data_IF_144284508689
#
_entry.id   IF_144284508689
#
_cell.length_a   1.000
_cell.length_b   1.000
_cell.length_c   1.000
_cell.angle_alpha   90.00
_cell.angle_beta   90.00
_cell.angle_gamma   90.00
#
_symmetry.space_group_name_H-M   'P 1'
#
loop_
_entity.id
_entity.type
_entity.pdbx_description
1 polymer ?
#
# COMPACT_ATOMS: atom_id res chain seq x y z
N UNK A 1 -38.65 37.69 28.08
CA UNK A 1 -37.56 37.86 26.92
C UNK A 1 -37.00 36.66 26.76
N UNK A 2 -37.33 35.84 27.28
CA UNK A 2 -36.41 34.59 27.11
C UNK A 2 -37.00 33.72 26.01
N UNK A 3 -38.38 33.72 25.80
CA UNK A 3 -38.78 33.10 24.71
C UNK A 3 -38.40 33.32 23.21
N UNK A 4 -38.47 34.99 23.21
CA UNK A 4 -37.83 35.34 21.99
C UNK A 4 -36.76 35.18 21.33
N UNK A 5 -35.94 34.87 22.44
CA UNK A 5 -34.48 34.08 22.15
C UNK A 5 -34.15 32.60 21.48
N UNK A 6 -35.33 31.87 22.02
CA UNK A 6 -35.34 30.44 21.60
C UNK A 6 -35.75 29.93 20.10
N UNK A 7 -36.90 31.35 20.07
CA UNK A 7 -37.43 31.39 18.32
C UNK A 7 -35.94 31.86 17.51
N UNK A 8 -35.73 32.95 18.15
CA UNK A 8 -34.48 33.54 17.09
C UNK A 8 -33.26 32.73 17.02
N UNK A 9 -32.76 31.97 17.44
CA UNK A 9 -31.83 30.57 17.84
C UNK A 9 -32.56 29.52 16.54
N UNK A 10 -33.39 29.20 16.32
CA UNK A 10 -34.30 28.16 16.13
C UNK A 10 -33.96 28.32 14.47
N UNK A 11 -34.64 29.85 13.66
CA UNK A 11 -34.44 30.80 12.81
C UNK A 11 -33.15 30.15 12.23
N UNK A 12 -32.41 30.80 13.26
CA UNK A 12 -30.90 30.34 12.53
C UNK A 12 -30.07 29.66 12.10
N UNK A 13 -30.52 28.59 13.42
CA UNK A 13 -30.39 27.35 13.11
C UNK A 13 -30.69 26.66 10.97
N UNK A 14 -31.80 26.61 10.87
CA UNK A 14 -32.88 26.80 10.23
C UNK A 14 -32.55 27.27 9.01
N UNK A 15 -32.38 28.43 8.89
CA UNK A 15 -31.26 29.03 7.98
C UNK A 15 -30.18 28.50 7.72
N UNK A 16 -29.26 27.84 8.36
CA UNK A 16 -27.77 27.29 8.41
C UNK A 16 -27.86 26.25 7.90
N UNK A 17 -29.37 25.50 7.71
CA UNK A 17 -29.49 24.21 7.46
C UNK A 17 -30.21 24.54 5.98
N UNK A 18 -30.90 25.14 5.88
CA UNK A 18 -31.02 25.69 4.61
C UNK A 18 -30.02 25.84 3.87
N UNK A 19 -29.03 26.61 4.01
CA UNK A 19 -28.33 27.37 2.82
C UNK A 19 -27.04 26.31 2.97
N UNK A 20 -27.01 25.01 3.98
CA UNK A 20 -26.30 24.16 3.44
C UNK A 20 -27.13 22.95 2.51
N UNK A 21 -28.47 22.76 2.49
CA UNK A 21 -28.90 22.19 1.67
C UNK A 21 -29.21 22.52 0.24
N UNK A 22 -29.08 24.16 0.10
CA UNK A 22 -29.17 24.65 -0.97
C UNK A 22 -27.80 24.45 -1.74
N UNK A 23 -26.61 24.82 -0.81
CA UNK A 23 -25.46 24.56 -1.64
C UNK A 23 -25.08 23.00 -2.43
N UNK A 24 -25.39 22.16 -1.02
CA UNK A 24 -25.36 20.85 -1.69
C UNK A 24 -26.01 20.10 -2.48
N UNK A 25 -27.35 20.66 -2.98
CA UNK A 25 -28.49 20.88 -4.32
C UNK A 25 -27.74 21.48 -5.39
N UNK A 26 -26.98 22.53 -5.25
CA UNK A 26 -26.04 23.35 -6.23
C UNK A 26 -24.66 22.06 -6.88
N UNK A 27 -24.58 21.47 -6.06
CA UNK A 27 -23.15 20.71 -6.11
C UNK A 27 -23.86 19.52 -7.00
N UNK A 28 -24.88 18.98 -6.17
CA UNK A 28 -25.76 17.45 -6.68
C UNK A 28 -26.21 17.73 -8.16
N UNK A 29 -26.65 19.28 -8.70
CA UNK A 29 -26.91 19.29 -9.62
C UNK A 29 -25.75 19.95 -10.90
N UNK A 30 -24.58 20.32 -10.37
CA UNK A 30 -23.53 20.37 -11.17
C UNK A 30 -23.12 19.08 -11.34
N UNK A 31 -23.09 17.84 -10.52
CA UNK A 31 -22.41 16.80 -11.01
C UNK A 31 -23.38 16.10 -11.68
N UNK A 32 -25.06 16.41 -11.65
CA UNK A 32 -26.03 15.42 -12.83
C UNK A 32 -25.56 15.97 -13.66
N UNK A 33 -24.94 17.27 -14.14
CA UNK A 33 -24.92 17.63 -15.24
C UNK A 33 -23.70 17.69 -16.27
N UNK A 34 -22.73 16.51 -15.23
CA UNK A 34 -21.64 16.35 -15.79
C UNK A 34 -21.90 15.09 -16.63
N UNK A 35 -22.84 14.26 -16.20
CA UNK A 35 -23.13 13.07 -16.55
C UNK A 35 -24.38 12.69 -17.51
N UNK A 36 -25.07 14.33 -18.38
CA UNK A 36 -25.97 13.89 -18.95
C UNK A 36 -25.36 14.64 -20.25
N UNK A 37 -24.21 14.19 -20.74
CA UNK A 37 -23.04 14.96 -22.04
C UNK A 37 -22.43 13.78 -22.30
N UNK A 38 -23.04 12.62 -23.17
CA UNK A 38 -22.99 11.65 -24.27
C UNK A 38 -24.12 10.37 -24.30
N UNK A 39 -25.46 11.03 -25.28
CA UNK A 39 -26.12 9.72 -25.60
C UNK A 39 -26.27 10.51 -27.45
N UNK A 40 -25.68 9.42 -27.69
CA UNK A 40 -26.16 9.27 -29.20
C UNK A 40 -27.02 7.62 -29.57
N UNK A 41 -28.12 7.57 -30.00
CA UNK A 41 -28.97 6.33 -29.77
C UNK A 41 -28.41 5.22 -30.86
N UNK A 42 -29.00 4.00 -30.58
CA UNK A 42 -28.70 2.47 -31.62
C UNK A 42 -27.70 1.19 -30.57
N UNK A 43 -29.07 0.58 -30.45
CA UNK A 43 -28.63 -0.85 -30.27
C UNK A 43 -28.50 -1.90 -29.53
N UNK A 44 -29.23 -2.27 -28.34
CA UNK A 44 -28.98 -3.48 -28.17
C UNK A 44 -28.40 -4.44 -27.60
N UNK A 45 -27.98 -4.56 -26.09
CA UNK A 45 -27.67 -5.86 -25.66
C UNK A 45 -27.97 -5.59 -24.15
N UNK A 46 -28.66 -6.46 -23.52
CA UNK A 46 -28.99 -6.33 -22.16
C UNK A 46 -27.56 -7.52 -21.64
N UNK A 47 -26.69 -6.80 -20.80
CA UNK A 47 -25.88 -7.55 -19.34
C UNK A 47 -25.62 -6.25 -18.53
N UNK A 48 -26.27 -6.89 -17.55
CA UNK A 48 -26.73 -6.15 -16.03
C UNK A 48 -25.44 -6.72 -15.33
N UNK A 49 -24.17 -5.56 -14.96
CA UNK A 49 -23.19 -5.13 -14.27
C UNK A 49 -23.55 -5.37 -12.88
N UNK A 50 -22.72 -6.04 -11.95
CA UNK A 50 -23.08 -5.41 -10.61
C UNK A 50 -22.65 -3.96 -10.24
N UNK A 51 -23.78 -3.23 -9.55
CA UNK A 51 -23.06 -2.43 -8.86
C UNK A 51 -21.51 -2.20 -7.96
N UNK A 52 -20.84 -1.37 -9.13
CA UNK A 52 -19.90 -0.41 -8.14
C UNK A 52 -19.88 0.40 -6.67
N UNK A 53 -18.90 -0.40 -5.98
CA UNK A 53 -19.26 0.03 -4.39
C UNK A 53 -18.87 1.45 -4.32
N UNK A 54 -20.10 2.11 -4.21
CA UNK A 54 -19.89 3.15 -3.62
C UNK A 54 -19.32 3.90 -1.92
N UNK A 55 -19.08 2.53 -1.54
CA UNK A 55 -18.54 2.64 -0.14
C UNK A 55 -16.74 2.89 -0.24
N UNK A 56 -16.34 2.46 -1.22
CA UNK A 56 -14.82 2.44 -1.57
C UNK A 56 -14.52 3.83 -2.02
N UNK A 57 -15.34 4.42 -2.78
CA UNK A 57 -15.26 5.88 -3.23
C UNK A 57 -15.77 7.26 -2.09
N UNK A 58 -16.52 6.77 -1.15
CA UNK A 58 -16.80 7.49 -0.07
C UNK A 58 -14.76 7.73 1.21
N UNK A 59 -14.72 6.64 1.43
CA UNK A 59 -13.85 6.07 2.14
C UNK A 59 -12.30 7.23 1.80
N UNK A 60 -12.06 6.62 0.40
CA UNK A 60 -10.97 7.16 -0.04
C UNK A 60 -11.19 8.84 -0.47
N UNK A 61 -12.29 9.22 -0.32
CA UNK A 61 -12.31 11.08 -0.19
C UNK A 61 -12.77 11.25 1.61
N UNK A 62 -12.63 10.54 2.57
CA UNK A 62 -11.75 10.59 4.14
C UNK A 62 -10.45 10.68 4.15
N UNK A 63 -9.81 9.96 2.87
CA UNK A 63 -8.31 9.82 3.53
C UNK A 63 -7.66 11.25 2.48
N UNK A 64 -8.44 11.97 2.11
CA UNK A 64 -7.85 13.46 1.81
C UNK A 64 -8.39 14.28 2.85
N UNK A 65 -6.75 14.37 3.47
CA UNK A 65 -6.66 16.20 4.22
C UNK A 65 -6.36 17.03 3.36
N UNK A 66 -7.31 17.92 3.13
CA UNK A 66 -6.28 19.02 2.52
C UNK A 66 -5.18 20.01 2.48
N UNK A 67 -4.02 19.84 2.09
CA UNK A 67 -3.49 21.00 2.11
C UNK A 67 -4.30 22.47 2.05
N UNK A 68 -3.92 23.74 2.41
CA UNK A 68 -4.37 25.07 2.24
C UNK A 68 -4.28 25.51 1.14
N UNK A 69 -5.19 25.29 0.16
CA UNK A 69 -5.18 25.79 -1.70
C UNK A 69 -5.11 27.54 -1.61
N UNK A 70 -4.55 28.27 -2.07
CA UNK A 70 -4.66 29.47 -2.81
C UNK A 70 -5.14 28.95 -4.21
N UNK A 71 -6.03 29.94 -4.95
CA UNK A 71 -7.44 29.99 -5.98
C UNK A 71 -6.07 30.56 -6.73
N UNK A 72 -6.49 30.10 -8.31
CA UNK A 72 -6.70 30.73 -9.52
C UNK A 72 -6.54 29.90 -11.13
N UNK A 73 -8.08 30.27 -11.08
CA UNK A 73 -8.79 29.81 -12.15
C UNK A 73 -8.17 29.84 -14.03
N UNK A 74 -8.70 28.96 -14.49
CA UNK A 74 -9.46 28.82 -15.40
C UNK A 74 -8.41 28.84 -16.51
N UNK A 75 -9.53 27.89 -17.64
CA UNK A 75 -9.20 27.92 -18.96
C UNK A 75 -9.42 26.61 -19.86
N UNK A 76 -10.90 26.07 -20.13
CA UNK A 76 -11.13 24.98 -21.10
C UNK A 76 -11.29 25.36 -22.31
N UNK A 77 -10.74 24.23 -23.00
CA UNK A 77 -10.48 23.69 -24.82
C UNK A 77 -10.24 22.73 -25.02
N UNK A 78 -11.15 22.46 -25.95
CA UNK A 78 -11.65 20.56 -26.68
C UNK A 78 -10.12 20.28 -27.26
N UNK A 79 -10.39 18.70 -27.16
CA UNK A 79 -9.82 18.31 -28.00
C UNK A 79 -10.18 16.82 -28.63
N UNK A 80 -9.95 16.38 -30.25
CA UNK A 80 -10.82 16.01 -30.80
C UNK A 80 -9.79 14.10 -30.31
N UNK A 81 -11.00 13.26 -30.29
CA UNK A 81 -10.49 11.51 -30.57
C UNK A 81 -9.91 11.39 -31.89
N UNK A 82 -8.43 10.72 -31.83
CA UNK A 82 -7.64 10.01 -32.76
C UNK A 82 -7.54 8.61 -32.01
N UNK A 83 -8.43 7.09 -32.77
CA UNK A 83 -7.91 6.00 -32.31
C UNK A 83 -6.29 5.37 -33.40
N UNK A 84 -6.04 4.50 -32.12
CA UNK A 84 -5.33 3.75 -33.26
C UNK A 84 -4.73 2.12 -32.55
N UNK A 85 -5.11 1.46 -32.69
CA UNK A 85 -5.08 0.11 -32.10
C UNK A 85 -3.86 -0.33 -31.46
N UNK A 86 -3.90 -1.13 -30.76
CA UNK A 86 -2.43 -2.20 -29.87
C UNK A 86 -1.82 -3.36 -30.67
N UNK A 87 -0.55 -2.90 -30.69
CA UNK A 87 0.70 -3.87 -31.14
C UNK A 87 0.95 -4.55 -29.56
N UNK A 88 1.21 -5.68 -29.71
CA UNK A 88 1.27 -6.36 -28.45
C UNK A 88 2.85 -6.52 -28.48
N UNK A 89 3.70 -5.79 -27.38
CA UNK A 89 4.79 -6.32 -27.46
C UNK A 89 5.22 -6.92 -25.83
N UNK A 90 5.70 -7.87 -25.94
CA UNK A 90 5.61 -8.54 -24.57
C UNK A 90 6.75 -7.93 -23.12
N UNK A 91 5.92 -7.76 -21.72
CA UNK A 91 6.99 -7.31 -20.94
C UNK A 91 8.12 -8.81 -20.71
N UNK A 92 9.38 -8.64 -20.71
CA UNK A 92 10.24 -9.49 -19.88
C UNK A 92 9.89 -9.96 -18.49
N UNK A 93 8.88 -10.90 -18.41
CA UNK A 93 8.47 -11.41 -16.83
C UNK A 93 9.81 -11.30 -15.87
N UNK A 94 9.39 -10.76 -15.00
CA UNK A 94 10.35 -11.55 -13.31
C UNK A 94 10.85 -12.85 -13.78
N UNK A 95 12.36 -13.12 -13.91
CA UNK A 95 13.34 -14.34 -14.08
C UNK A 95 12.49 -15.05 -13.40
N UNK A 96 11.87 -15.91 -13.84
CA UNK A 96 10.97 -17.03 -13.79
C UNK A 96 11.73 -18.56 -13.50
N UNK A 97 12.51 -18.46 -12.59
CA UNK A 97 13.51 -19.67 -12.17
C UNK A 97 12.24 -20.87 -11.79
N UNK A 98 11.88 -21.77 -12.45
CA UNK A 98 10.93 -22.58 -13.16
C UNK A 98 11.83 -23.70 -12.48
N UNK A 99 11.01 -23.85 -10.77
CA UNK A 99 11.94 -24.87 -9.73
C UNK A 99 10.48 -25.62 -9.51
N UNK A 100 10.58 -26.96 -9.85
CA UNK A 100 9.55 -27.99 -9.37
C UNK A 100 8.71 -28.16 -8.15
N UNK A 101 8.89 -26.69 -7.49
CA UNK A 101 8.04 -26.23 -6.51
C UNK A 101 6.73 -26.48 -5.88
N UNK A 102 5.92 -26.57 -7.34
CA UNK A 102 4.75 -26.39 -7.73
C UNK A 102 3.85 -27.76 -6.83
N UNK A 103 4.53 -28.64 -7.07
CA UNK A 103 3.98 -29.94 -6.85
C UNK A 103 4.19 -30.11 -5.28
N UNK A 104 4.80 -29.52 -4.82
CA UNK A 104 5.22 -29.58 -3.29
C UNK A 104 4.15 -28.96 -2.25
N UNK A 105 3.68 -27.87 -2.92
CA UNK A 105 2.74 -27.08 -2.24
C UNK A 105 1.55 -27.35 -2.07
N UNK A 106 1.10 -28.25 -2.92
CA UNK A 106 -0.66 -28.35 -2.89
C UNK A 106 -0.32 -30.04 -1.90
N UNK A 107 0.76 -30.36 -1.43
CA UNK A 107 0.68 -31.76 -0.59
C UNK A 107 0.27 -31.32 0.47
N UNK A 108 -0.58 -32.35 1.88
CA UNK A 108 -0.45 -32.06 3.40
C UNK A 108 0.80 -31.96 3.90
N UNK A 109 0.86 -31.30 4.68
CA UNK A 109 2.00 -31.47 5.17
C UNK A 109 2.51 -32.82 6.11
N UNK A 110 3.57 -33.68 5.44
CA UNK A 110 4.03 -34.53 5.79
C UNK A 110 5.15 -34.18 6.39
N UNK A 111 5.51 -33.48 7.05
CA UNK A 111 6.99 -33.16 6.80
C UNK A 111 7.02 -32.23 8.81
N UNK A 112 6.78 -32.56 9.75
CA UNK A 112 7.12 -32.10 10.98
C UNK A 112 6.32 -30.77 11.36
N UNK A 113 6.16 -30.20 12.50
CA UNK A 113 5.48 -29.14 13.09
C UNK A 113 5.67 -28.03 12.03
N UNK A 114 4.25 -27.36 12.07
CA UNK A 114 4.68 -26.03 11.17
C UNK A 114 5.22 -24.90 12.22
N UNK A 115 5.27 -24.74 13.13
CA UNK A 115 5.62 -24.19 14.50
C UNK A 115 6.96 -24.89 15.60
N UNK A 116 7.77 -24.11 15.48
CA UNK A 116 9.40 -24.01 16.41
C UNK A 116 9.27 -23.72 17.41
N UNK A 117 9.64 -24.22 18.58
CA UNK A 117 9.30 -23.34 19.75
C UNK A 117 8.31 -22.70 20.40
N UNK A 118 6.73 -23.01 20.02
CA UNK A 118 5.56 -22.38 19.94
C UNK A 118 4.94 -21.42 19.22
N UNK A 119 6.44 -20.56 18.67
CA UNK A 119 5.55 -19.12 18.63
C UNK A 119 6.38 -18.79 17.33
N UNK A 120 7.73 -19.71 17.00
CA UNK A 120 8.30 -19.69 15.26
C UNK A 120 7.67 -20.20 14.40
N UNK A 121 7.67 -19.59 12.88
CA UNK A 121 7.22 -20.82 11.99
C UNK A 121 8.66 -21.78 11.49
N UNK A 122 8.45 -22.74 11.48
CA UNK A 122 8.74 -23.66 11.12
C UNK A 122 10.59 -23.71 10.22
N UNK A 123 11.60 -23.87 10.63
CA UNK A 123 12.96 -23.67 9.36
C UNK A 123 12.56 -24.21 8.22
N UNK A 124 12.37 -25.28 8.26
CA UNK A 124 11.62 -26.00 6.60
C UNK A 124 10.76 -24.95 5.81
N UNK A 125 9.62 -25.08 6.64
CA UNK A 125 8.59 -23.55 5.89
C UNK A 125 9.16 -22.55 5.25
N UNK A 126 10.51 -21.78 6.17
CA UNK A 126 11.12 -20.59 6.02
C UNK A 126 11.74 -21.12 4.99
N UNK A 127 12.64 -21.77 4.90
CA UNK A 127 13.72 -22.56 3.79
C UNK A 127 12.73 -22.88 2.81
N UNK A 128 11.71 -23.11 2.13
CA UNK A 128 10.82 -23.39 1.11
C UNK A 128 10.33 -21.80 0.68
N UNK A 129 10.54 -21.01 1.29
CA UNK A 129 9.41 -19.22 1.10
C UNK A 129 10.23 -18.55 0.41
N UNK A 130 9.76 -18.56 -0.66
CA UNK A 130 10.17 -17.82 -2.03
C UNK A 130 11.10 -16.24 -2.12
N UNK A 131 12.23 -16.49 -1.85
CA UNK A 131 13.25 -15.27 -1.66
C UNK A 131 12.30 -13.57 -2.08
N UNK A 132 11.48 -14.05 -2.35
CA UNK A 132 10.86 -12.66 -2.98
C UNK A 132 11.26 -11.62 -4.12
N UNK A 133 11.82 -10.45 -4.16
CA UNK A 133 12.59 -9.58 -4.65
C UNK A 133 14.04 -9.82 -3.84
N UNK A 134 14.83 -10.36 -4.76
CA UNK A 134 16.54 -10.29 -4.23
C UNK A 134 17.34 -9.07 -3.90
N UNK A 135 18.03 -8.94 -3.32
CA UNK A 135 18.70 -7.83 -3.17
C UNK A 135 19.66 -7.13 -4.44
N UNK A 136 20.10 -8.62 -4.71
CA UNK A 136 20.98 -8.30 -6.28
C UNK A 136 19.61 -8.11 -7.51
N UNK A 137 18.38 -8.60 -7.64
CA UNK A 137 17.64 -7.88 -8.75
C UNK A 137 17.62 -6.93 -8.73
N UNK A 138 17.18 -6.54 -7.13
CA UNK A 138 16.51 -5.11 -7.08
C UNK A 138 17.80 -4.09 -7.24
N UNK A 139 18.87 -4.26 -6.89
CA UNK A 139 19.69 -3.67 -6.96
C UNK A 139 20.12 -3.03 -8.79
N UNK A 140 19.72 -4.23 -9.52
CA UNK A 140 20.08 -4.33 -11.01
C UNK A 140 18.73 -3.69 -11.27
N UNK A 141 17.86 -4.10 -10.94
CA UNK A 141 16.35 -3.13 -11.51
C UNK A 141 16.75 -1.55 -11.39
N UNK A 142 17.24 -1.07 -10.07
CA UNK A 142 17.07 0.16 -9.80
C UNK A 142 18.20 0.58 -10.51
N UNK A 143 19.93 0.33 -10.49
CA UNK A 143 20.49 1.25 -11.78
C UNK A 143 19.77 1.13 -13.04
N UNK A 144 19.18 0.53 -13.36
CA UNK A 144 19.05 0.25 -15.04
C UNK A 144 17.22 1.56 -15.11
N UNK A 145 16.56 1.35 -13.89
CA UNK A 145 15.61 2.16 -14.14
C UNK A 145 15.56 3.76 -13.56
N UNK A 146 17.04 4.10 -13.23
CA UNK A 146 17.59 5.31 -12.89
C UNK A 146 17.94 6.25 -14.47
N UNK A 147 18.52 5.39 -15.50
CA UNK A 147 19.03 5.82 -16.08
C UNK A 147 18.46 5.68 -17.50
N UNK A 148 17.35 4.41 -17.59
CA UNK A 148 16.82 4.14 -18.60
C UNK A 148 15.54 5.46 -19.00
N UNK A 149 15.31 5.83 -20.54
CA UNK A 149 14.12 6.68 -21.01
C UNK A 149 12.92 6.52 -20.86
N UNK A 150 12.10 7.47 -19.90
CA UNK A 150 10.83 7.10 -20.64
C UNK A 150 9.77 7.38 -21.31
N UNK A 151 9.58 6.54 -22.37
CA UNK A 151 9.15 6.57 -23.63
C UNK A 151 7.30 6.88 -23.63
N UNK A 152 6.74 6.75 -22.54
CA UNK A 152 5.30 6.44 -22.35
C UNK A 152 4.62 6.68 -20.99
N UNK A 153 4.25 7.65 -20.52
CA UNK A 153 3.01 8.01 -19.49
C UNK A 153 1.48 8.18 -19.56
N UNK A 154 1.00 7.33 -18.26
CA UNK A 154 -0.26 6.49 -18.89
C UNK A 154 -1.17 6.33 -17.29
N UNK A 155 -2.30 6.99 -17.52
CA UNK A 155 -3.07 6.81 -16.33
C UNK A 155 -2.95 5.39 -15.78
N UNK A 156 -2.69 4.74 -14.73
CA UNK A 156 -2.35 3.06 -14.11
C UNK A 156 -1.76 3.70 -12.29
N UNK A 157 -1.51 2.77 -11.87
CA UNK A 157 -0.97 2.89 -10.46
C UNK A 157 -2.21 3.20 -9.71
N UNK A 158 -2.92 2.86 -9.76
CA UNK A 158 -4.06 3.89 -8.37
C UNK A 158 -4.39 5.26 -8.47
N UNK A 159 -4.00 6.53 -8.04
CA UNK A 159 -4.71 7.58 -7.92
C UNK A 159 -4.54 7.96 -9.81
N UNK A 160 -5.52 8.89 -10.28
CA UNK A 160 -5.14 10.02 -11.00
C UNK A 160 -3.77 10.57 -11.53
N UNK A 161 -3.50 11.01 -10.10
CA UNK A 161 -2.19 11.36 -9.86
C UNK A 161 -0.58 11.09 -9.98
N UNK A 162 -0.81 9.31 -10.16
CA UNK A 162 0.21 8.63 -10.66
C UNK A 162 -0.27 8.02 -11.90
N UNK A 163 1.18 7.37 -12.27
CA UNK A 163 0.51 7.25 -13.67
C UNK A 163 1.68 6.25 -13.46
N UNK A 164 1.66 4.88 -15.03
CA UNK A 164 2.35 3.94 -15.49
C UNK A 164 3.53 4.62 -16.46
N UNK A 165 4.81 3.94 -16.35
CA UNK A 165 5.33 4.44 -17.09
C UNK A 165 5.69 3.50 -17.40
N UNK A 166 6.11 3.41 -19.23
CA UNK A 166 6.90 2.55 -20.12
C UNK A 166 8.33 3.16 -20.30
N UNK A 167 9.26 2.24 -20.21
CA UNK A 167 10.74 2.68 -20.21
C UNK A 167 11.07 1.67 -21.71
N UNK A 168 12.11 2.99 -22.44
CA UNK A 168 12.74 2.54 -23.66
C UNK A 168 12.93 0.73 -24.29
N UNK A 169 12.92 0.03 -23.26
CA UNK A 169 13.24 -1.86 -23.62
C UNK A 169 11.86 -2.29 -23.41
N UNK A 170 11.06 -1.46 -22.76
CA UNK A 170 9.56 -1.91 -22.75
C UNK A 170 9.22 -1.89 -21.70
N UNK A 171 9.96 -1.81 -20.40
CA UNK A 171 9.79 -2.47 -18.84
C UNK A 171 9.15 -1.14 -18.23
N UNK A 172 7.96 -1.69 -17.17
CA UNK A 172 7.08 -0.68 -16.87
C UNK A 172 7.80 -0.37 -15.08
N UNK A 173 7.13 0.76 -14.77
CA UNK A 173 6.88 1.27 -13.41
C UNK A 173 5.71 1.89 -13.10
N UNK A 174 5.94 2.01 -11.66
CA UNK A 174 5.06 2.64 -11.22
C UNK A 174 5.38 4.50 -10.79
N UNK A 175 4.91 5.20 -11.23
CA UNK A 175 5.17 6.58 -10.96
C UNK A 175 4.16 7.74 -10.24
N UNK A 176 5.06 7.47 -8.86
CA UNK A 176 4.14 7.90 -7.54
C UNK A 176 4.70 9.54 -7.71
N UNK A 177 3.78 10.63 -7.94
CA UNK A 177 3.80 11.77 -7.93
C UNK A 177 3.55 12.07 -6.00
N UNK A 178 2.64 11.23 -6.02
CA UNK A 178 1.64 11.79 -4.44
C UNK A 178 0.84 12.79 -4.50
N UNK A 179 -0.35 13.28 -3.61
CA UNK A 179 -0.75 14.11 -3.08
C UNK A 179 0.61 15.29 -2.62
N UNK A 180 1.43 15.17 -1.93
CA UNK A 180 2.69 15.78 -1.37
C UNK A 180 3.53 14.91 -1.43
N UNK A 181 4.91 15.51 -1.55
CA UNK A 181 6.09 14.86 -0.74
C UNK A 181 6.36 13.99 0.22
N UNK A 182 5.46 14.21 0.83
CA UNK A 182 5.57 13.25 2.21
C UNK A 182 4.90 11.44 2.10
N UNK A 183 3.96 11.54 1.12
CA UNK A 183 3.72 10.11 0.46
C UNK A 183 4.66 9.49 0.00
N UNK A 184 5.73 10.48 -0.88
CA UNK A 184 7.10 9.69 -1.61
C UNK A 184 7.65 9.63 -0.88
N UNK A 185 7.66 10.51 0.16
CA UNK A 185 8.92 9.74 1.44
C UNK A 185 8.40 8.58 2.37
N UNK A 186 6.72 8.60 2.78
CA UNK A 186 6.75 7.37 3.26
C UNK A 186 6.74 6.46 2.35
N UNK A 187 6.40 6.19 0.99
CA UNK A 187 6.55 5.02 0.11
C UNK A 187 8.23 4.47 0.09
N UNK A 188 9.10 5.70 -0.03
CA UNK A 188 10.57 4.96 -0.45
C UNK A 188 11.21 5.03 1.57
N UNK A 189 10.85 5.11 2.12
CA UNK A 189 11.33 5.04 3.35
C UNK A 189 10.96 3.65 3.73
N UNK A 190 9.41 3.42 3.67
CA UNK A 190 8.86 2.47 4.07
C UNK A 190 9.61 1.10 3.11
N UNK A 191 10.00 1.32 1.96
CA UNK A 191 10.89 0.54 1.01
C UNK A 191 12.29 0.16 1.71
N UNK A 192 13.14 1.06 2.50
CA UNK A 192 14.17 0.98 3.13
C UNK A 192 14.10 0.04 4.61
N UNK A 193 13.26 0.67 5.00
CA UNK A 193 12.53 -0.13 6.25
C UNK A 193 12.47 -1.75 6.09
N UNK A 194 11.63 -1.88 5.19
CA UNK A 194 11.44 -3.28 4.74
C UNK A 194 12.87 -4.08 4.16
N UNK A 195 13.89 -3.56 3.76
CA UNK A 195 15.21 -3.89 3.57
C UNK A 195 16.07 -4.51 5.07
N UNK A 196 15.83 -3.41 6.13
CA UNK A 196 16.12 -3.53 7.32
C UNK A 196 15.70 -4.68 7.80
N UNK A 197 14.08 -4.94 7.77
CA UNK A 197 13.92 -5.68 8.26
C UNK A 197 14.35 -7.36 7.86
N UNK A 198 14.30 -7.24 6.28
CA UNK A 198 15.01 -8.53 5.76
C UNK A 198 13.19 -8.96 5.32
N UNK A 199 12.52 -8.25 4.79
CA UNK A 199 11.26 -8.53 4.17
C UNK A 199 11.29 -8.22 2.47
N UNK A 200 11.33 -8.67 1.76
CA UNK A 200 11.73 -9.33 0.46
C UNK A 200 10.47 -8.89 -0.51
N UNK A 201 9.00 -8.39 0.25
CA UNK A 201 7.44 -8.52 -0.65
C UNK A 201 6.91 -7.27 -1.12
N UNK A 202 8.23 -6.02 -1.13
CA UNK A 202 7.59 -5.21 -1.96
C UNK A 202 8.96 -5.11 -3.31
N UNK A 203 8.36 -4.60 -4.28
CA UNK A 203 8.94 -4.34 -5.58
C UNK A 203 10.41 -3.17 -5.70
N UNK A 204 11.06 -3.21 -6.44
CA UNK A 204 12.55 -2.30 -6.15
C UNK A 204 11.48 -0.89 -6.58
N UNK A 205 12.20 -0.13 -6.15
CA UNK A 205 11.66 1.44 -5.82
C UNK A 205 12.97 2.58 -6.29
N UNK A 206 12.98 2.86 -7.15
CA UNK A 206 14.09 4.27 -6.65
C UNK A 206 13.45 5.77 -7.11
N UNK A 207 14.52 6.98 -6.70
CA UNK A 207 13.99 8.13 -6.55
C UNK A 207 14.13 8.61 -7.99
N UNK A 208 13.17 9.61 -8.58
CA UNK A 208 13.76 10.19 -9.52
C UNK A 208 13.36 11.70 -9.88
N UNK A 209 13.77 12.91 -9.95
CA UNK A 209 13.76 14.15 -10.44
C UNK A 209 13.05 14.49 -11.97
N UNK A 210 11.89 15.14 -11.60
CA UNK A 210 11.40 15.59 -12.84
C UNK A 210 12.41 16.89 -13.15
N UNK A 211 13.25 16.54 -14.19
CA UNK A 211 14.04 17.90 -14.78
C UNK A 211 13.77 18.00 -16.16
N UNK A 212 13.88 19.20 -16.36
CA UNK A 212 13.65 19.79 -18.35
C UNK A 212 14.58 19.64 -18.78
N UNK A 213 15.90 19.28 -17.97
CA UNK A 213 17.62 19.06 -19.18
C UNK A 213 17.08 17.53 -18.80
N UNK A 214 16.59 16.42 -17.98
CA UNK A 214 16.74 15.36 -17.53
C UNK A 214 16.45 14.45 -19.24
N UNK A 215 17.48 13.58 -19.43
CA UNK A 215 17.11 13.13 -20.95
C UNK A 215 16.11 11.49 -20.66
N UNK A 216 15.84 11.71 -19.41
CA UNK A 216 15.36 10.22 -19.07
C UNK A 216 13.23 10.90 -18.88
N UNK A 217 13.26 11.67 -18.79
CA UNK A 217 11.84 12.19 -18.71
C UNK A 217 11.57 13.12 -20.27
N UNK A 218 12.53 13.38 -21.19
CA UNK A 218 12.75 14.10 -22.26
C UNK A 218 11.31 13.84 -23.56
N UNK A 219 10.80 12.45 -23.48
CA UNK A 219 9.89 12.25 -24.50
C UNK A 219 8.41 12.48 -24.27
N UNK A 220 8.77 12.64 -22.79
CA UNK A 220 7.32 12.69 -22.01
C UNK A 220 6.86 13.93 -21.47
N UNK A 221 7.66 15.25 -21.45
CA UNK A 221 7.45 16.36 -21.40
C UNK A 221 6.02 16.87 -21.27
N UNK A 222 5.29 16.79 -22.63
CA UNK A 222 4.10 17.18 -22.72
C UNK A 222 2.88 17.08 -22.19
N UNK A 223 3.43 15.44 -21.84
CA UNK A 223 2.54 14.60 -20.81
C UNK A 223 2.77 15.29 -19.09
N UNK A 224 4.15 14.89 -18.65
CA UNK A 224 4.22 15.56 -17.53
C UNK A 224 3.64 17.38 -16.93
N UNK A 225 3.33 17.89 -18.12
CA UNK A 225 3.06 19.68 -18.11
C UNK A 225 1.39 19.45 -18.32
N UNK A 226 0.41 18.14 -19.01
CA UNK A 226 -0.55 18.14 -18.81
C UNK A 226 -1.17 18.06 -17.67
N UNK A 227 -0.29 16.80 -17.28
CA UNK A 227 -0.69 16.24 -15.50
C UNK A 227 -0.20 17.31 -14.36
N UNK A 228 0.07 18.76 -14.77
CA UNK A 228 0.66 19.92 -14.13
C UNK A 228 1.25 19.53 -12.79
N UNK A 229 2.30 18.14 -13.34
CA UNK A 229 3.73 18.01 -11.93
C UNK A 229 4.10 18.99 -12.38
N UNK A 230 5.16 19.34 -11.09
CA UNK A 230 6.19 20.53 -10.89
C UNK A 230 7.50 19.94 -11.37
N UNK A 231 8.11 20.94 -12.43
CA UNK A 231 9.47 20.55 -13.10
C UNK A 231 10.95 20.20 -12.11
N UNK A 232 10.41 20.28 -11.09
CA UNK A 232 11.43 19.87 -10.26
C UNK A 232 10.97 18.94 -9.10
N UNK A 233 10.16 18.59 -9.06
CA UNK A 233 9.38 16.59 -8.21
C UNK A 233 10.13 16.04 -7.77
N UNK A 234 10.50 15.46 -7.34
CA UNK A 234 10.91 14.15 -6.46
C UNK A 234 9.65 12.96 -6.65
N UNK A 235 9.87 11.93 -8.03
CA UNK A 235 8.60 11.13 -7.84
C UNK A 235 9.89 9.59 -7.61
N UNK A 236 8.31 8.92 -7.25
CA UNK A 236 8.99 7.12 -6.91
C UNK A 236 8.93 6.72 -8.22
N UNK A 237 10.01 5.80 -8.64
CA UNK A 237 9.45 4.64 -9.29
C UNK A 237 9.54 3.67 -8.71
N UNK A 238 8.45 2.62 -8.93
CA UNK A 238 8.69 1.26 -8.30
C UNK A 238 7.94 0.25 -9.29
N UNK A 239 8.83 -0.81 -9.49
CA UNK A 239 8.43 -2.04 -10.42
C UNK A 239 7.03 -2.35 -10.71
N UNK A 240 6.51 -2.62 -11.75
CA UNK A 240 5.30 -2.92 -12.46
C UNK A 240 5.27 -4.11 -12.12
N UNK A 241 4.21 -4.94 -11.55
CA UNK A 241 4.11 -6.59 -12.20
C UNK A 241 2.66 -6.45 -13.02
N UNK A 242 3.42 -8.02 -13.49
CA UNK A 242 2.11 -8.10 -14.03
C UNK A 242 1.78 -9.48 -13.52
N UNK A 243 0.16 -9.84 -14.12
CA UNK A 243 -0.49 -11.13 -13.61
C UNK A 243 -0.70 -11.05 -11.71
N UNK A 244 -0.68 -10.02 -11.38
CA UNK A 244 -1.23 -9.94 -9.65
C UNK A 244 -2.71 -10.07 -9.48
N UNK A 245 -3.07 -10.89 -8.86
CA UNK A 245 -4.54 -11.48 -7.92
C UNK A 245 -4.57 -10.70 -6.43
N UNK A 246 -5.96 -10.48 -6.41
CA UNK A 246 -6.39 -10.28 -5.03
C UNK A 246 -6.25 -10.68 -4.24
N UNK A 247 -5.82 -10.87 -2.66
CA UNK A 247 -5.47 -11.23 -1.55
C UNK A 247 -6.78 -11.24 -0.71
N UNK A 248 -7.62 -12.11 -0.18
CA UNK A 248 -8.56 -12.24 0.89
C UNK A 248 -7.93 -12.66 2.01
N UNK A 249 -8.23 -11.45 3.27
CA UNK A 249 -7.67 -12.01 4.63
C UNK A 249 -7.97 -12.88 5.39
N UNK A 250 -6.75 -14.14 5.31
CA UNK A 250 -6.99 -15.40 6.61
C UNK A 250 -8.10 -15.61 6.93
N UNK A 251 -8.74 -16.56 7.33
CA UNK A 251 -9.60 -16.84 8.75
C UNK A 251 -9.00 -16.51 9.86
N UNK A 252 -7.85 -17.34 9.89
CA UNK A 252 -7.29 -16.69 11.34
C UNK A 252 -6.57 -15.71 11.96
N UNK A 253 -6.96 -14.17 10.79
CA UNK A 253 -6.83 -13.27 10.85
C UNK A 253 -8.03 -12.49 10.78
N UNK A 254 -9.00 -12.45 10.60
CA UNK A 254 -10.38 -12.03 10.94
C UNK A 254 -11.08 -11.67 12.23
N UNK A 255 -11.65 -10.56 12.68
CA UNK A 255 -12.37 -10.31 13.94
C UNK A 255 -12.99 -11.62 14.75
N UNK A 256 -13.52 -12.10 14.01
CA UNK A 256 -14.04 -13.69 14.55
C UNK A 256 -13.43 -14.79 15.32
N UNK A 257 -11.85 -14.56 14.86
CA UNK A 257 -11.02 -15.96 15.09
C UNK A 257 -10.48 -15.25 16.25
N UNK A 258 -9.93 -16.78 16.93
CA UNK A 258 -9.01 -16.16 18.17
C UNK A 258 -7.69 -15.77 18.08
N UNK A 259 -7.65 -15.68 16.66
CA UNK A 259 -5.85 -14.74 16.33
C UNK A 259 -5.54 -16.27 15.61
N UNK A 260 -4.20 -16.08 15.29
CA UNK A 260 -2.87 -17.13 14.82
C UNK A 260 -1.83 -17.42 15.77
N UNK A 261 -1.95 -18.24 16.59
CA UNK A 261 -1.31 -19.02 16.99
C UNK A 261 -1.08 -20.26 17.49
N UNK A 262 -0.11 -21.10 17.89
CA UNK A 262 0.67 -22.36 17.97
C UNK A 262 -0.30 -23.17 18.37
N UNK A 263 -1.27 -22.99 19.06
CA UNK A 263 -2.33 -24.35 19.38
C UNK A 263 -3.18 -24.38 19.15
N UNK A 264 -3.46 -23.44 17.32
CA UNK A 264 -4.41 -23.65 16.45
C UNK A 264 -4.14 -24.98 16.31
N UNK A 265 -5.03 -26.28 16.06
CA UNK A 265 -5.05 -27.43 15.72
C UNK A 265 -5.15 -27.41 14.25
N UNK A 266 -5.48 -26.11 13.36
CA UNK A 266 -6.22 -25.96 12.22
C UNK A 266 -5.02 -25.45 11.66
N UNK A 267 -3.46 -25.72 11.76
CA UNK A 267 -2.41 -25.27 11.40
C UNK A 267 -1.83 -26.81 10.80
N UNK A 268 -2.09 -27.88 11.28
CA UNK A 268 -1.92 -29.23 10.90
C UNK A 268 -2.52 -29.03 9.69
N UNK A 269 -3.89 -29.20 9.38
CA UNK A 269 -4.78 -29.32 8.76
C UNK A 269 -4.67 -28.45 6.94
N UNK A 270 -3.76 -27.08 7.36
CA UNK A 270 -3.44 -26.85 6.24
C UNK A 270 -2.34 -27.12 5.16
N UNK A 271 -2.33 -26.28 3.77
CA UNK A 271 -1.18 -27.55 3.07
C UNK A 271 -0.02 -26.14 3.30
N UNK A 272 0.85 -26.57 2.55
CA UNK A 272 2.31 -25.83 2.55
C UNK A 272 1.87 -24.59 1.87
N UNK A 273 1.12 -24.62 0.95
CA UNK A 273 1.00 -23.09 0.41
C UNK A 273 0.24 -22.34 0.84
N UNK A 274 -0.93 -22.69 2.04
CA UNK A 274 -1.57 -22.06 2.52
C UNK A 274 -0.81 -21.63 4.29
N UNK A 275 0.37 -22.36 4.49
CA UNK A 275 1.65 -21.98 5.35
C UNK A 275 2.25 -20.67 4.97
N UNK A 276 2.82 -21.17 3.83
CA UNK A 276 3.71 -20.01 3.17
C UNK A 276 2.81 -18.71 3.08
N UNK A 277 1.18 -18.55 2.63
CA UNK A 277 0.85 -17.64 2.54
C UNK A 277 0.71 -17.04 4.20
N UNK A 278 0.23 -18.00 4.99
CA UNK A 278 0.36 -17.36 6.58
C UNK A 278 1.16 -16.63 7.11
N UNK A 279 2.77 -17.27 6.61
CA UNK A 279 3.56 -16.62 6.95
C UNK A 279 3.98 -15.43 6.80
N UNK A 280 3.52 -15.18 5.65
CA UNK A 280 3.75 -13.70 4.32
C UNK A 280 2.71 -12.21 5.30
N UNK A 281 1.64 -13.23 5.64
CA UNK A 281 0.77 -12.06 6.23
C UNK A 281 1.29 -12.13 7.78
N UNK A 282 2.19 -12.48 8.18
CA UNK A 282 2.43 -12.41 9.88
C UNK A 282 3.57 -11.33 9.22
N UNK A 283 4.13 -11.50 8.84
CA UNK A 283 5.52 -10.16 8.06
C UNK A 283 4.87 -9.19 7.75
N UNK A 284 3.87 -8.95 6.80
CA UNK A 284 2.72 -7.70 6.28
C UNK A 284 2.34 -7.66 7.80
N UNK A 285 1.80 -8.25 8.23
CA UNK A 285 1.09 -7.23 9.80
C UNK A 285 2.41 -6.52 10.45
N UNK A 286 3.27 -7.39 11.27
CA UNK A 286 4.52 -6.28 11.26
C UNK A 286 4.63 -5.27 10.96
N UNK A 287 5.21 -5.15 9.56
CA UNK A 287 5.39 -4.06 8.34
C UNK A 287 4.59 -2.87 8.93
N UNK A 288 3.39 -3.78 8.84
CA UNK A 288 2.14 -2.41 8.30
C UNK A 288 1.70 -1.67 10.15
N UNK A 289 2.02 -2.61 10.99
CA UNK A 289 1.90 -1.89 12.44
C UNK A 289 3.97 -1.13 12.96
N UNK A 290 4.87 -1.52 12.36
CA UNK A 290 5.80 -0.69 12.57
C UNK A 290 5.92 0.82 11.81
N UNK A 291 4.96 0.90 10.21
CA UNK A 291 5.26 1.62 9.52
C UNK A 291 3.84 2.52 9.67
N UNK A 292 2.64 1.87 10.72
CA UNK A 292 1.56 2.32 10.84
C UNK A 292 0.61 2.67 9.34
N UNK A 293 0.77 1.43 8.55
CA UNK A 293 0.12 1.94 7.06
C UNK A 293 -0.96 1.30 7.24
N UNK A 294 -2.00 2.20 7.38
CA UNK A 294 -3.35 1.83 7.49
C UNK A 294 -4.60 1.47 6.05
N UNK A 295 -3.63 1.88 4.75
CA UNK A 295 -4.57 1.50 3.44
C UNK A 295 -4.53 -0.09 3.20
N UNK A 296 -4.89 -1.27 4.40
CA UNK A 296 -4.58 -2.51 3.96
C UNK A 296 -5.48 -2.92 4.52
N UNK A 297 -5.60 -3.83 5.92
CA UNK A 297 -6.10 -4.97 6.57
C UNK A 297 -6.22 -3.96 7.84
N UNK A 298 -6.39 -2.71 8.13
CA UNK A 298 -6.53 -1.75 9.19
C UNK A 298 -8.20 -0.99 8.53
N UNK A 299 -7.45 -0.35 6.98
CA UNK A 299 -9.00 0.11 6.39
C UNK A 299 -9.93 -0.65 6.35
N UNK A 300 -9.76 -2.17 6.22
CA UNK A 300 -10.52 -2.83 6.03
C UNK A 300 -11.77 -3.24 7.56
N UNK A 301 -10.72 -3.58 8.49
CA UNK A 301 -11.29 -3.55 9.98
C UNK A 301 -11.79 -2.22 10.27
N UNK A 302 -11.94 -0.90 9.84
CA UNK A 302 -12.41 0.19 10.34
C UNK A 302 -14.18 0.25 9.17
N UNK A 303 -13.68 -0.90 8.36
CA UNK A 303 -14.91 -0.76 7.33
C UNK A 303 -16.03 -1.44 7.82
N UNK A 304 -15.58 -2.12 8.66
CA UNK A 304 -16.31 -3.17 9.23
C UNK A 304 -17.68 -2.90 9.65
N UNK A 305 -17.50 -1.35 10.49
CA UNK A 305 -18.90 -0.90 11.22
C UNK A 305 -20.05 -0.36 10.09
N UNK A 306 -19.57 -0.60 8.28
CA UNK A 306 -20.35 -0.09 7.60
C UNK A 306 -20.64 -1.42 6.65
N UNK A 307 -19.65 -2.30 6.51
CA UNK A 307 -19.77 -3.56 6.22
C UNK A 307 -18.89 -4.53 6.73
N UNK A 308 -20.26 -5.90 7.42
CA UNK A 308 -19.80 -6.85 7.91
C UNK A 308 -18.78 -8.08 6.91
N UNK A 309 -19.20 -7.77 5.79
CA UNK A 309 -18.10 -8.47 4.95
C UNK A 309 -17.11 -8.24 4.29
N UNK A 310 -16.32 -6.83 4.60
CA UNK A 310 -15.30 -6.47 4.04
C UNK A 310 -13.71 -7.12 4.38
N UNK A 311 -13.85 -8.06 5.74
CA UNK A 311 -12.68 -8.80 5.53
C UNK A 311 -13.24 -10.08 4.85
N UNK A 312 -13.49 -10.58 3.87
CA UNK A 312 -14.14 -11.36 3.46
C UNK A 312 -13.57 -11.09 1.65
N UNK A 313 -13.75 -9.88 1.66
CA UNK A 313 -13.15 -9.42 0.09
C UNK A 313 -11.71 -9.09 -0.13
N UNK A 314 -11.54 -8.52 -0.99
CA UNK A 314 -9.86 -8.50 -1.26
C UNK A 314 -9.19 -7.26 -1.08
N UNK A 315 -8.13 -7.18 -0.12
CA UNK A 315 -7.38 -6.36 0.77
C UNK A 315 -6.79 -5.79 0.17
N UNK A 316 -6.64 -4.27 0.29
CA UNK A 316 -6.63 -3.10 -0.54
C UNK A 316 -4.78 -3.25 -0.38
N UNK A 317 -4.15 -3.18 -1.71
CA UNK A 317 -3.09 -2.86 -1.77
C UNK A 317 -2.30 -4.03 -1.83
N UNK A 318 -2.61 -4.64 -1.66
CA UNK A 318 -1.94 -6.33 -1.70
C UNK A 318 -2.86 -6.91 -2.50
N UNK A 319 -1.64 -8.19 -3.14
CA UNK A 319 -2.45 -8.56 -4.49
C UNK A 319 -0.89 -10.23 -3.83
N UNK A 320 -1.30 -10.96 -5.01
CA UNK A 320 -0.41 -11.91 -5.27
C UNK A 320 -0.13 -12.60 -6.66
N UNK A 321 1.28 -13.01 -6.52
CA UNK A 321 1.82 -13.62 -7.66
C UNK A 321 0.95 -14.47 -7.90
N UNK A 322 1.00 -15.29 -9.48
CA UNK A 322 0.85 -16.92 -9.80
C UNK A 322 1.61 -18.09 -8.91
N UNK A 323 2.53 -17.73 -8.55
CA UNK A 323 3.30 -18.32 -7.10
C UNK A 323 3.07 -18.43 -5.94
N UNK A 324 1.71 -17.63 -5.58
CA UNK A 324 1.36 -17.29 -4.09
C UNK A 324 2.25 -16.37 -3.42
N UNK A 325 2.98 -15.57 -4.22
CA UNK A 325 3.83 -14.61 -3.30
C UNK A 325 3.40 -13.55 -3.04
N UNK A 326 2.91 -12.94 -1.88
CA UNK A 326 2.14 -11.80 -1.30
C UNK A 326 3.35 -10.32 -2.12
N UNK A 327 2.63 -9.27 -2.59
CA UNK A 327 3.30 -8.23 -3.17
C UNK A 327 3.02 -6.86 -2.41
N UNK A 328 3.72 -6.39 -1.71
CA UNK A 328 3.29 -4.95 -0.50
C UNK A 328 3.15 -3.94 -2.12
N UNK A 329 2.28 -3.24 -2.28
CA UNK A 329 2.54 -2.12 -3.67
C UNK A 329 1.49 -1.31 -2.45
N UNK A 330 1.89 0.07 -3.32
CA UNK A 330 1.18 1.36 -2.47
C UNK A 330 1.09 1.73 -1.38
N UNK A 331 2.46 1.52 -0.72
CA UNK A 331 2.85 2.25 0.54
C UNK A 331 3.44 3.01 1.30
N UNK A 332 2.45 4.47 0.07
CA UNK A 332 2.37 5.47 0.54
C UNK A 332 2.08 6.50 1.78
N UNK A 333 0.91 4.90 2.33
CA UNK A 333 0.10 5.60 3.92
C UNK A 333 0.92 5.01 5.27
N UNK A 334 2.36 4.81 4.75
CA UNK A 334 3.26 4.30 6.17
C UNK A 334 3.66 5.41 5.83
N UNK A 335 4.53 5.34 7.70
CA UNK A 335 5.61 5.84 8.03
C UNK A 335 5.21 7.74 7.92
N UNK A 336 5.55 8.65 7.63
CA UNK A 336 5.12 10.08 7.28
C UNK A 336 4.12 10.07 7.49
N UNK A 337 3.39 9.70 6.33
CA UNK A 337 1.98 10.04 6.46
C UNK A 337 1.19 9.03 7.77
N UNK A 338 1.37 7.62 8.06
CA UNK A 338 0.99 6.94 8.96
C UNK A 338 0.91 7.27 10.37
N UNK A 339 2.07 8.10 10.44
CA UNK A 339 2.62 8.33 12.12
C UNK A 339 1.79 10.08 12.34
N UNK A 340 1.08 10.57 11.41
CA UNK A 340 0.44 11.55 11.41
C UNK A 340 -0.53 11.35 11.89
N UNK A 341 -1.64 10.22 11.45
CA UNK A 341 -2.81 9.79 11.16
C UNK A 341 -2.58 9.08 12.88
N UNK A 342 -1.40 8.77 13.08
CA UNK A 342 -1.87 7.18 13.84
C UNK A 342 -2.80 7.12 14.82
N UNK A 343 -3.11 8.58 15.67
CA UNK A 343 -4.17 8.18 16.70
C UNK A 343 -5.74 7.35 16.21
N UNK A 344 -5.68 7.80 15.24
CA UNK A 344 -6.94 7.61 14.73
C UNK A 344 -6.94 6.07 14.54
N UNK A 345 -5.88 5.50 13.92
CA UNK A 345 -5.58 4.26 13.56
C UNK A 345 -5.04 3.38 14.34
N UNK A 346 -4.25 3.68 15.38
CA UNK A 346 -3.59 2.46 16.31
C UNK A 346 -4.23 1.61 16.70
N UNK A 347 -5.72 1.87 17.37
CA UNK A 347 -6.45 0.60 17.93
C UNK A 347 -6.58 -0.71 17.12
N UNK A 348 -6.71 -0.04 15.64
CA UNK A 348 -6.77 -1.17 14.87
C UNK A 348 -5.28 -1.99 14.46
N UNK A 349 -4.48 -1.42 14.61
CA UNK A 349 -3.23 -1.68 14.06
C UNK A 349 -2.84 -2.78 15.59
N UNK A 350 -3.01 -2.07 16.59
CA UNK A 350 -3.22 -2.91 18.24
C UNK A 350 -3.79 -4.21 18.12
N UNK A 351 -4.82 -3.93 17.48
CA UNK A 351 -6.04 -4.98 17.16
C UNK A 351 -5.37 -6.36 15.85
N UNK A 352 -5.18 -5.51 15.40
CA UNK A 352 -4.02 -6.88 14.35
C UNK A 352 -3.11 -7.55 14.45
N UNK A 353 -1.72 -6.72 15.21
CA UNK A 353 -0.98 -7.32 16.10
C UNK A 353 -1.45 -8.39 17.22
N UNK A 354 -2.60 -7.76 18.10
CA UNK A 354 -2.76 -8.67 19.12
C UNK A 354 -3.08 -10.05 18.87
N UNK A 355 -3.83 -10.40 17.44
CA UNK A 355 -4.19 -11.66 16.92
C UNK A 355 -2.95 -12.24 16.29
N UNK A 356 -1.73 -11.66 16.66
CA UNK A 356 -0.68 -12.25 16.37
C UNK A 356 0.48 -12.98 17.15
N UNK A 357 0.63 -14.47 17.34
CA UNK A 357 1.41 -15.42 18.35
C UNK A 357 2.51 -16.27 17.94
N UNK A 358 2.26 -16.17 16.27
CA UNK A 358 3.12 -16.91 15.38
C UNK A 358 3.91 -16.13 14.03
N UNK A 359 5.29 -16.13 14.46
CA UNK A 359 6.26 -15.22 13.68
C UNK A 359 7.63 -15.54 12.51
N UNK A 360 7.99 -15.11 12.01
CA UNK A 360 9.41 -15.91 10.94
C UNK A 360 9.78 -15.23 11.52
N UNK A 361 10.88 -16.37 12.17
CA UNK A 361 12.04 -16.48 12.91
C UNK A 361 12.91 -15.18 12.55
N UNK A 362 13.38 -15.45 11.05
CA UNK A 362 14.01 -14.16 10.49
C UNK A 362 13.91 -12.46 10.82
N UNK A 363 12.70 -12.14 10.63
CA UNK A 363 11.85 -11.29 10.96
C UNK A 363 11.82 -10.51 12.25
N UNK A 364 11.57 -11.35 13.05
CA UNK A 364 11.51 -11.21 14.73
C UNK A 364 13.34 -11.12 15.00
N UNK A 365 14.51 -11.52 14.96
CA UNK A 365 15.97 -11.36 15.26
C UNK A 365 16.04 -10.19 14.32
N UNK A 366 15.30 -9.36 13.27
CA UNK A 366 15.71 -8.11 12.92
C UNK A 366 15.16 -6.95 14.19
N UNK A 367 13.96 -7.37 14.26
CA UNK A 367 12.85 -6.47 15.54
C UNK A 367 13.96 -6.77 16.48
N UNK A 368 14.34 -7.96 16.88
CA UNK A 368 14.98 -8.05 18.14
C UNK A 368 16.04 -7.00 17.95
N UNK A 369 17.19 -6.89 17.26
CA UNK A 369 18.63 -5.98 16.64
C UNK A 369 18.28 -4.32 16.74
N UNK A 370 16.99 -4.23 15.65
CA UNK A 370 17.00 -2.87 16.11
C UNK A 370 16.54 -2.50 17.30
N UNK A 371 15.36 -3.35 18.21
CA UNK A 371 15.25 -3.11 19.87
C UNK A 371 16.54 -2.69 20.68
N UNK A 372 17.39 -3.78 20.62
CA UNK A 372 18.78 -4.00 21.33
C UNK A 372 19.82 -2.53 20.99
N UNK A 373 19.38 -2.09 20.04
CA UNK A 373 20.21 -0.80 19.55
C UNK A 373 20.12 0.07 19.90
N UNK A 374 18.41 0.64 19.84
CA UNK A 374 17.79 1.27 19.83
C UNK A 374 18.18 2.95 18.56
N UNK A 375 18.65 2.19 17.70
CA UNK A 375 19.32 3.06 16.66
C UNK A 375 18.81 3.46 15.20
N UNK A 376 16.89 3.03 15.28
CA UNK A 376 16.55 2.44 14.41
C UNK A 376 16.74 3.94 13.51
N UNK A 377 16.34 5.27 13.38
CA UNK A 377 16.62 6.15 12.99
C UNK A 377 17.60 6.34 12.02
N UNK A 378 18.93 6.07 12.64
CA UNK A 378 20.57 6.25 12.15
C UNK A 378 20.47 5.30 11.35
N UNK A 379 20.24 3.80 11.31
CA UNK A 379 20.39 2.64 10.42
C UNK A 379 19.42 2.78 9.32
N UNK A 380 18.32 3.29 9.11
CA UNK A 380 17.58 3.62 8.28
C UNK A 380 17.87 5.11 7.32
N UNK A 381 18.35 5.82 8.51
CA UNK A 381 18.88 6.92 7.33
C UNK A 381 19.97 6.56 6.64
N UNK A 382 21.28 5.66 7.25
CA UNK A 382 22.14 5.20 6.87
C UNK A 382 22.27 4.42 5.63
N UNK A 383 20.76 3.58 5.62
CA UNK A 383 20.65 2.77 4.20
C UNK A 383 20.04 3.66 3.15
N UNK A 384 18.89 4.82 3.59
CA UNK A 384 18.41 5.52 2.87
C UNK A 384 19.38 6.10 1.90
N UNK A 385 20.03 6.99 2.96
CA UNK A 385 21.50 8.00 1.81
C UNK A 385 22.51 6.96 0.66
N UNK A 386 22.76 6.07 1.48
CA UNK A 386 23.47 5.01 0.34
C UNK A 386 22.82 5.16 -0.46
N UNK A 387 21.33 4.41 -0.57
CA UNK A 387 20.84 3.29 -1.48
C UNK A 387 20.15 5.00 -2.45
N UNK A 388 19.64 6.16 -1.56
CA UNK A 388 19.49 6.88 -2.43
C UNK A 388 19.92 8.11 -2.84
N UNK A 389 20.17 8.66 -4.18
CA UNK A 389 21.45 9.41 -4.51
C UNK A 389 20.13 11.08 -4.03
N UNK A 390 18.87 11.24 -4.26
CA UNK A 390 18.18 12.09 -4.49
C UNK A 390 17.23 12.53 -3.06
N UNK A 391 17.92 11.75 -2.23
CA UNK A 391 17.65 11.58 -0.25
C UNK A 391 17.46 12.84 0.43
N UNK A 392 18.42 13.61 -0.58
CA UNK A 392 18.39 15.09 0.33
C UNK A 392 17.43 15.81 -0.01
N UNK A 393 17.03 15.93 -1.70
CA UNK A 393 16.31 16.62 -2.02
C UNK A 393 14.68 16.16 -1.31
N UNK A 394 14.51 15.23 -0.89
CA UNK A 394 12.69 14.57 -0.48
C UNK A 394 12.97 14.91 0.55
N UNK A 395 14.16 14.47 1.62
CA UNK A 395 14.48 14.75 3.24
C UNK A 395 14.16 13.29 3.52
N UNK A 396 13.83 13.40 5.02
CA UNK A 396 13.76 12.36 5.78
C UNK A 396 13.20 12.53 7.33
N UNK A 397 12.75 11.41 7.96
CA UNK A 397 11.99 11.58 9.12
C UNK A 397 12.20 12.47 9.96
N UNK A 398 11.26 13.01 10.30
CA UNK A 398 11.63 14.19 11.45
C UNK A 398 12.05 13.70 12.57
N UNK A 399 12.53 14.07 13.99
CA UNK A 399 12.65 13.71 15.12
C UNK A 399 11.06 12.83 15.85
N UNK A 400 10.40 13.44 15.96
CA UNK A 400 9.25 12.83 16.26
C UNK A 400 9.16 11.38 15.35
N UNK A 401 8.63 11.31 13.94
CA UNK A 401 8.53 10.53 13.36
C UNK A 401 9.31 9.10 13.91
N UNK A 402 10.64 9.68 13.69
CA UNK A 402 11.59 8.65 14.30
C UNK A 402 11.69 7.99 15.65
N UNK A 403 11.06 8.57 16.60
CA UNK A 403 11.23 8.36 17.58
C UNK A 403 9.82 7.63 17.77
N UNK A 404 8.57 7.78 17.27
CA UNK A 404 7.60 7.12 16.89
C UNK A 404 8.03 5.35 16.02
N UNK A 405 8.58 5.45 15.34
CA UNK A 405 9.16 4.75 15.13
C UNK A 405 10.01 3.34 15.74
N UNK A 406 11.16 3.99 16.68
CA UNK A 406 11.79 3.16 17.57
C UNK A 406 10.47 2.59 18.74
N UNK A 407 9.61 3.51 19.37
CA UNK A 407 8.91 3.15 20.51
C UNK A 407 7.75 2.09 19.44
N UNK A 408 7.76 2.08 18.64
CA UNK A 408 6.94 0.98 17.77
C UNK A 408 7.30 -0.37 17.81
N UNK A 409 9.20 -0.32 17.68
CA UNK A 409 10.06 -1.36 17.45
C UNK A 409 9.81 -2.23 18.64
N UNK A 410 10.06 -1.13 19.65
CA UNK A 410 10.01 -1.57 21.04
C UNK A 410 8.83 -2.45 21.88
N UNK A 411 7.57 -1.84 21.35
CA UNK A 411 5.86 -2.42 21.45
C UNK A 411 6.18 -3.63 20.78
N UNK A 412 6.35 -4.14 19.23
CA UNK A 412 6.33 -5.21 18.97
C UNK A 412 7.73 -6.28 19.47
N UNK A 413 8.47 -5.78 20.04
CA UNK A 413 9.48 -6.84 20.17
C UNK A 413 8.99 -7.75 22.02
N UNK A 414 8.41 -5.97 22.78
CA UNK A 414 7.80 -6.53 23.89
C UNK A 414 6.11 -7.69 23.91
N UNK A 415 5.53 -7.43 22.54
CA UNK A 415 4.45 -8.32 21.93
C UNK A 415 5.30 -9.54 21.58
N UNK A 416 6.32 -9.60 20.87
CA UNK A 416 6.84 -11.24 20.81
C UNK A 416 7.49 -11.75 21.88
N UNK A 417 7.65 -11.01 23.16
CA UNK A 417 8.47 -11.54 24.41
C UNK A 417 7.29 -12.13 24.90
N UNK A 418 6.09 -11.12 24.94
CA UNK A 418 4.84 -11.92 25.58
C UNK A 418 4.51 -13.39 24.81
N UNK A 419 4.44 -12.94 23.54
CA UNK A 419 3.83 -14.26 22.92
C UNK A 419 4.70 -15.20 23.22
N UNK A 420 6.07 -15.38 23.17
CA UNK A 420 7.12 -16.06 23.28
C UNK A 420 6.74 -17.16 24.99
N UNK A 421 6.90 -15.98 26.17
CA UNK A 421 6.77 -16.67 27.57
C UNK A 421 5.17 -17.42 27.49
N UNK A 422 4.09 -16.92 26.52
CA UNK A 422 2.62 -17.38 27.01
C UNK A 422 2.85 -19.07 26.39
N UNK A 423 3.51 -18.72 25.35
CA UNK A 423 3.18 -20.54 24.50
C UNK A 423 4.51 -20.84 24.35
N UNK A 424 5.88 -20.63 24.65
CA UNK A 424 7.07 -21.75 24.91
C UNK A 424 7.22 -22.53 26.11
N UNK A 425 6.59 -22.79 26.72
CA UNK A 425 5.96 -23.52 28.20
C UNK A 425 4.92 -24.32 27.18
N UNK A 426 4.18 -24.57 26.23
CA UNK A 426 3.82 -25.60 25.49
C UNK A 426 4.41 -26.23 24.53
#
# INVERSE_FOLDING_TARGET
MRVLSANLFAVLIMCALASVFYVWSALEDRLERHKRGFSTPGEGSFHQGLPEDLSAKTFRSLLAVPAQHRKNSGGGFVARNVTNQPVSVGSRDYLVNGDNRSAQRESPVKTGSPVDDGIFWSKWLEDLLPAGFTEEYAEDWRQKARTSRVVKLEPGCGRISNQLATFADGTKACVRYGINADQVQGETLTYYLARLLGIRNLPPLVLSQLDGESEQWADVRSRIESLQWSGRAVVSLTEWISNLTGVVTPAPLRQESSGLHATLEGLHNKTVGELLELMQWTDLIIFDYLTANFDRLVSNLFSLQWDSRVMERETNNLLKTSKGDLVFIDNEAGLVHGFRVLDMWEKYHASVLNSLCVFRKRSTQRVAELHRRGDSRQRLLELYRHSEPLSQELGFLSDEHAGVLQDRIDRLHEHISHCKEKYSRL
#
